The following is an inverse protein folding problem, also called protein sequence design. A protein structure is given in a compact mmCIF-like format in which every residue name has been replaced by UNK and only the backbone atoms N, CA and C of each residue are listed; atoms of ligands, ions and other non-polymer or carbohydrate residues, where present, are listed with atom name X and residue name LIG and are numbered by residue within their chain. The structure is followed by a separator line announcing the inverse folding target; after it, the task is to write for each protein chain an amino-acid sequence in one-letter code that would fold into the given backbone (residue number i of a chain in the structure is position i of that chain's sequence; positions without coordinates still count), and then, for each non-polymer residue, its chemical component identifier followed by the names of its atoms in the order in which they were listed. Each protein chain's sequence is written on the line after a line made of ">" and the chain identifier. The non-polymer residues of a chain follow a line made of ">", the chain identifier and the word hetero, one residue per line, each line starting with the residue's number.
data_IF_862501254907
#
_entry.id   IF_862501254907
#
_cell.length_a   1.000
_cell.length_b   1.000
_cell.length_c   1.000
_cell.angle_alpha   90.00
_cell.angle_beta   90.00
_cell.angle_gamma   90.00
#
_symmetry.space_group_name_H-M   'P 1'
#
loop_
_entity.id
_entity.type
_entity.pdbx_description
1 polymer ?
#
# COMPACT_ATOMS: atom_id res chain seq x y z
N UNK A 1 -30.13 17.33 25.30
CA UNK A 1 -30.47 17.32 24.69
C UNK A 1 -32.30 17.67 24.48
N UNK A 2 -32.73 18.53 24.99
CA UNK A 2 -34.15 18.93 24.23
C UNK A 2 -34.11 20.80 23.71
N UNK A 3 -34.36 20.93 22.79
CA UNK A 3 -34.05 21.95 21.90
C UNK A 3 -35.55 22.94 21.69
N UNK A 4 -35.34 23.90 22.62
CA UNK A 4 -36.11 25.24 22.59
C UNK A 4 -36.06 26.18 21.39
N UNK A 5 -37.49 26.49 21.29
CA UNK A 5 -37.58 27.45 19.90
C UNK A 5 -37.24 28.42 20.24
N UNK A 6 -36.86 29.32 19.21
CA UNK A 6 -36.94 30.86 18.70
C UNK A 6 -36.88 31.84 19.74
N UNK A 7 -35.79 32.52 20.06
CA UNK A 7 -35.92 33.74 20.25
C UNK A 7 -36.05 34.54 19.26
N UNK A 8 -37.25 34.94 19.48
CA UNK A 8 -37.84 36.24 18.28
C UNK A 8 -37.78 37.36 18.99
N UNK A 9 -36.45 38.43 18.49
CA UNK A 9 -37.17 39.73 18.12
C UNK A 9 -37.08 40.87 18.98
N UNK A 10 -35.78 41.62 19.19
CA UNK A 10 -35.98 43.07 19.77
C UNK A 10 -36.67 43.73 18.71
N UNK A 11 -37.99 44.32 19.60
CA UNK A 11 -38.60 45.49 19.13
C UNK A 11 -38.29 46.30 20.20
N UNK A 12 -37.39 47.06 19.82
CA UNK A 12 -36.93 48.23 20.58
C UNK A 12 -38.30 49.47 19.87
N UNK A 13 -39.24 49.28 20.46
CA UNK A 13 -40.99 50.09 20.44
C UNK A 13 -40.32 51.69 21.33
N UNK A 14 -40.25 52.54 19.96
CA UNK A 14 -39.82 53.91 20.42
C UNK A 14 -40.72 54.84 21.07
N UNK A 15 -39.97 55.03 21.77
CA UNK A 15 -40.43 56.39 23.18
C UNK A 15 -41.95 57.27 22.60
N UNK A 16 -42.98 56.90 22.28
CA UNK A 16 -43.85 57.67 22.06
C UNK A 16 -44.29 58.43 22.84
N UNK A 17 -44.54 59.61 23.27
CA UNK A 17 -45.14 60.19 24.08
C UNK A 17 -46.72 59.76 23.92
N UNK A 18 -47.40 59.53 24.32
CA UNK A 18 -48.72 58.79 24.92
C UNK A 18 -49.30 59.78 25.83
N UNK A 19 -50.33 60.52 25.42
CA UNK A 19 -51.25 61.44 26.51
C UNK A 19 -51.90 60.47 26.77
N UNK A 20 -51.58 60.60 28.19
CA UNK A 20 -51.85 59.93 29.58
C UNK A 20 -53.55 59.24 29.49
N UNK A 21 -54.49 60.14 28.70
CA UNK A 21 -56.53 60.40 28.64
C UNK A 21 -56.49 58.52 28.18
N UNK A 22 -55.70 58.01 27.61
CA UNK A 22 -56.28 56.90 26.84
C UNK A 22 -56.02 55.34 27.23
N UNK A 23 -55.00 55.48 28.48
CA UNK A 23 -54.64 53.66 28.98
C UNK A 23 -56.00 53.02 29.64
N UNK A 24 -56.40 52.25 29.62
CA UNK A 24 -57.58 51.37 30.07
C UNK A 24 -56.56 50.74 31.33
N UNK A 25 -57.32 50.79 32.54
CA UNK A 25 -57.06 50.78 33.79
C UNK A 25 -56.08 49.12 34.01
N UNK A 26 -56.49 48.28 33.04
CA UNK A 26 -55.57 46.90 32.67
C UNK A 26 -54.43 47.36 32.23
N UNK A 27 -54.43 48.02 31.54
CA UNK A 27 -52.82 48.83 30.98
C UNK A 27 -52.21 48.92 31.70
N UNK A 28 -52.70 50.35 32.50
CA UNK A 28 -52.10 50.96 33.50
C UNK A 28 -51.04 49.81 34.65
N UNK A 29 -52.60 48.83 35.28
CA UNK A 29 -51.60 48.62 36.26
C UNK A 29 -50.09 47.62 35.52
N UNK A 30 -50.44 46.98 34.53
CA UNK A 30 -49.15 45.99 33.90
C UNK A 30 -47.68 47.26 33.69
N UNK A 31 -48.22 48.62 33.11
CA UNK A 31 -47.18 49.57 32.80
C UNK A 31 -46.85 50.15 34.38
N UNK A 32 -47.54 50.23 35.27
CA UNK A 32 -46.71 50.24 37.15
C UNK A 32 -45.92 49.30 37.24
N UNK A 33 -46.60 47.93 37.24
CA UNK A 33 -45.96 46.65 37.45
C UNK A 33 -44.83 46.38 36.30
N UNK A 34 -44.65 46.46 35.46
CA UNK A 34 -43.78 46.93 34.32
C UNK A 34 -42.18 47.59 34.87
N UNK A 35 -42.61 48.90 35.16
CA UNK A 35 -42.00 49.79 35.85
C UNK A 35 -41.21 49.65 37.51
N UNK A 36 -42.38 49.12 38.28
CA UNK A 36 -41.54 48.40 39.38
C UNK A 36 -40.52 47.47 39.55
N UNK A 37 -40.53 46.42 38.60
CA UNK A 37 -40.01 45.84 38.08
C UNK A 37 -38.67 46.21 37.33
N UNK A 38 -38.72 47.15 36.71
CA UNK A 38 -37.69 47.54 35.97
C UNK A 38 -36.90 48.83 36.97
N UNK A 39 -37.83 49.63 38.04
CA UNK A 39 -37.04 49.85 38.64
C UNK A 39 -36.28 49.26 39.93
N UNK A 40 -36.83 47.57 40.02
CA UNK A 40 -35.79 46.76 40.89
C UNK A 40 -34.67 46.68 40.12
N UNK A 41 -35.01 46.46 39.35
CA UNK A 41 -33.99 45.82 38.13
C UNK A 41 -32.88 46.95 37.77
N UNK A 42 -32.91 47.97 37.84
CA UNK A 42 -31.88 48.98 38.25
C UNK A 42 -31.09 49.20 39.33
N UNK A 43 -31.94 49.32 40.40
CA UNK A 43 -31.58 49.40 42.22
C UNK A 43 -30.48 48.12 42.37
N UNK A 44 -30.86 46.70 41.97
CA UNK A 44 -30.17 45.47 41.58
C UNK A 44 -28.72 45.84 40.63
N UNK A 45 -28.87 46.23 39.64
CA UNK A 45 -28.12 46.76 39.03
C UNK A 45 -26.82 47.78 39.46
N UNK A 46 -27.61 48.58 40.27
CA UNK A 46 -26.80 49.69 40.74
C UNK A 46 -25.93 48.91 42.12
N UNK A 47 -26.46 48.03 43.15
CA UNK A 47 -25.97 47.69 43.89
C UNK A 47 -24.96 46.50 43.63
N UNK A 48 -24.79 45.81 42.10
CA UNK A 48 -23.44 45.25 42.30
C UNK A 48 -22.51 46.14 41.50
N UNK A 49 -23.00 47.53 40.90
CA UNK A 49 -21.96 48.32 40.34
C UNK A 49 -21.29 48.77 41.01
N UNK A 50 -21.47 49.21 42.56
CA UNK A 50 -21.40 50.11 44.01
C UNK A 50 -20.70 49.09 44.53
N UNK A 51 -20.97 47.57 45.23
CA UNK A 51 -19.71 46.82 45.48
C UNK A 51 -19.01 46.43 44.01
N UNK A 52 -19.14 46.33 43.28
CA UNK A 52 -17.94 46.13 42.29
C UNK A 52 -16.44 47.29 42.33
N UNK A 53 -17.41 48.49 42.05
CA UNK A 53 -16.25 49.39 42.06
C UNK A 53 -15.81 49.71 43.77
N UNK A 54 -16.31 49.49 44.91
CA UNK A 54 -15.94 49.58 45.85
C UNK A 54 -14.84 48.43 46.17
N UNK A 55 -14.85 47.27 45.51
CA UNK A 55 -14.09 45.96 45.91
C UNK A 55 -12.83 46.42 45.22
N UNK A 56 -12.76 47.30 43.63
CA UNK A 56 -11.77 46.89 42.77
C UNK A 56 -11.13 48.34 42.83
N UNK A 57 -11.79 49.21 43.13
CA UNK A 57 -11.41 51.07 43.32
C UNK A 57 -12.14 51.82 43.84
N UNK A 58 -11.94 51.76 45.53
CA UNK A 58 -12.70 52.64 46.58
C UNK A 58 -12.69 53.89 46.41
N UNK A 59 -11.95 54.81 45.61
CA UNK A 59 -11.48 55.77 44.85
C UNK A 59 -12.41 56.43 44.33
N UNK A 60 -12.50 55.58 43.11
CA UNK A 60 -14.02 56.03 42.51
C UNK A 60 -15.49 56.21 43.00
N UNK A 61 -15.24 55.50 44.16
CA UNK A 61 -16.66 55.69 44.51
C UNK A 61 -17.13 56.57 45.24
N UNK A 62 -16.08 57.54 45.85
CA UNK A 62 -15.21 58.63 46.69
C UNK A 62 -16.10 59.77 45.46
N UNK A 63 -15.45 59.53 44.62
CA UNK A 63 -16.34 61.05 43.40
C UNK A 63 -17.30 61.00 43.17
N UNK A 64 -18.07 59.28 42.90
CA UNK A 64 -19.48 59.20 42.68
C UNK A 64 -20.15 59.79 43.77
N UNK A 65 -20.31 59.08 45.00
CA UNK A 65 -21.06 60.13 45.99
C UNK A 65 -20.97 61.40 46.34
N UNK A 66 -19.73 62.14 45.98
CA UNK A 66 -19.52 63.65 46.02
C UNK A 66 -20.38 64.16 44.95
N UNK A 67 -20.46 63.65 43.64
CA UNK A 67 -21.61 64.14 42.79
C UNK A 67 -22.78 64.39 42.73
N UNK A 68 -23.17 62.80 43.39
CA UNK A 68 -24.39 62.96 43.84
C UNK A 68 -24.74 63.87 44.78
N UNK A 69 -24.02 63.72 45.81
CA UNK A 69 -24.19 65.03 47.00
C UNK A 69 -24.68 66.16 46.05
N UNK A 70 -23.79 67.04 45.11
CA UNK A 70 -24.35 68.01 44.21
C UNK A 70 -25.31 67.98 43.57
N UNK A 71 -25.62 66.73 42.93
CA UNK A 71 -26.81 66.79 42.78
C UNK A 71 -28.11 66.47 43.45
N UNK A 72 -28.07 66.45 44.05
CA UNK A 72 -29.12 65.78 45.18
C UNK A 72 -29.33 67.73 45.75
N UNK A 73 -28.34 68.23 46.16
CA UNK A 73 -28.16 69.65 46.39
C UNK A 73 -28.89 70.43 45.31
N UNK A 74 -28.48 70.37 44.28
CA UNK A 74 -29.30 71.00 43.50
C UNK A 74 -30.35 71.05 43.39
N UNK A 75 -31.19 69.73 43.11
CA UNK A 75 -32.72 69.43 42.82
C UNK A 75 -33.09 70.08 44.23
N UNK A 76 -32.50 70.18 45.22
CA UNK A 76 -32.83 70.42 46.50
C UNK A 76 -33.37 72.17 46.91
N UNK A 77 -32.42 72.56 45.90
CA UNK A 77 -32.15 74.14 45.57
C UNK A 77 -33.31 74.74 44.40
N UNK A 78 -33.41 73.85 43.43
CA UNK A 78 -34.63 74.16 42.47
C UNK A 78 -35.85 73.84 43.07
N UNK A 79 -36.22 72.90 43.82
CA UNK A 79 -37.52 72.88 44.38
C UNK A 79 -37.78 73.55 45.37
N UNK A 80 -36.82 74.06 46.51
CA UNK A 80 -37.29 75.31 47.16
C UNK A 80 -37.11 76.19 46.32
N UNK A 81 -36.60 76.72 45.85
CA UNK A 81 -36.75 77.92 44.20
C UNK A 81 -38.57 78.19 43.89
N UNK A 82 -39.30 76.87 43.51
CA UNK A 82 -40.02 76.62 43.17
C UNK A 82 -41.15 76.90 44.41
N UNK A 83 -40.85 76.70 45.45
CA UNK A 83 -41.91 76.86 46.46
C UNK A 83 -42.00 78.52 46.95
N UNK A 84 -40.82 79.52 46.85
CA UNK A 84 -40.74 80.68 47.00
C UNK A 84 -41.64 81.86 46.18
N UNK A 85 -42.09 81.32 45.23
CA UNK A 85 -42.85 82.05 43.87
C UNK A 85 -44.41 81.89 43.97
N UNK A 86 -44.48 81.43 45.26
CA UNK A 86 -46.52 81.32 45.45
C UNK A 86 -46.41 82.38 47.07
N UNK A 87 -46.00 83.34 47.25
CA UNK A 87 -46.01 84.33 48.61
C UNK A 87 -45.54 85.57 48.53
N UNK A 88 -46.06 86.43 47.59
CA UNK A 88 -45.53 87.83 48.01
C UNK A 88 -46.58 88.68 48.58
N UNK A 89 -46.54 89.21 49.73
CA UNK A 89 -47.05 90.53 49.93
C UNK A 89 -46.78 91.40 51.03
N UNK A 90 -46.45 92.78 50.88
CA UNK A 90 -46.33 93.36 52.24
C UNK A 90 -44.79 93.02 53.27
N UNK A 91 -43.75 93.98 53.71
CA UNK A 91 -43.39 95.51 53.19
C UNK A 91 -42.81 95.53 54.00
N UNK A 92 -42.07 96.56 53.62
CA UNK A 92 -41.21 97.80 54.98
C UNK A 92 -39.94 97.49 55.45
N UNK A 93 -38.81 97.57 55.29
CA UNK A 93 -37.82 98.38 55.53
C UNK A 93 -37.20 98.31 57.13
N UNK A 94 -35.71 98.49 57.45
CA UNK A 94 -34.89 98.63 58.67
C UNK A 94 -34.80 97.93 58.89
N UNK A 95 -33.47 97.06 59.86
CA UNK A 95 -31.90 98.05 59.81
C UNK A 95 -31.03 97.25 60.82
N UNK A 96 -29.82 97.25 60.92
CA UNK A 96 -28.52 97.76 61.10
C UNK A 96 -28.13 96.64 62.16
N UNK A 97 -26.91 96.36 62.46
CA UNK A 97 -26.48 95.90 63.18
C UNK A 97 -26.31 94.27 63.96
N UNK A 98 -25.05 93.59 64.57
CA UNK A 98 -23.23 94.09 64.28
C UNK A 98 -23.29 92.84 64.97
N UNK A 99 -21.55 92.43 64.72
CA UNK A 99 -20.58 91.60 65.94
C UNK A 99 -20.32 90.56 65.46
N UNK A 100 -19.19 90.24 65.26
CA UNK A 100 -18.01 89.88 66.03
C UNK A 100 -17.92 88.19 66.61
N UNK A 101 -16.49 88.07 66.78
CA UNK A 101 -16.24 86.55 67.79
C UNK A 101 -15.73 85.67 66.62
N UNK A 102 -14.71 85.87 65.85
CA UNK A 102 -13.19 85.25 66.70
C UNK A 102 -13.07 84.14 67.43
N UNK A 103 -12.58 83.07 67.34
CA UNK A 103 -10.73 82.24 68.13
C UNK A 103 -10.74 81.91 67.43
N UNK A 104 -10.13 81.12 66.29
CA UNK A 104 -8.47 81.31 66.25
C UNK A 104 -7.73 80.15 67.61
N UNK A 105 -6.41 80.63 66.52
CA UNK A 105 -4.97 79.74 66.84
C UNK A 105 -4.91 78.86 67.33
N UNK A 106 -3.90 77.88 65.97
CA UNK A 106 -2.85 78.71 65.74
C UNK A 106 -1.43 77.72 65.20
N UNK A 107 -0.73 78.49 64.22
CA UNK A 107 0.96 78.04 64.32
C UNK A 107 1.44 76.81 63.50
N UNK A 108 2.44 76.65 63.13
CA UNK A 108 3.56 77.79 62.46
C UNK A 108 4.06 77.40 61.74
N UNK A 109 5.42 78.35 60.56
CA UNK A 109 6.35 78.12 59.76
C UNK A 109 6.22 78.03 58.24
N UNK A 110 5.94 79.31 57.15
CA UNK A 110 6.90 80.22 57.23
C UNK A 110 7.50 80.11 56.12
N UNK A 111 7.72 81.37 55.16
CA UNK A 111 8.86 81.31 54.16
C UNK A 111 9.30 80.94 52.79
N UNK A 112 9.37 81.72 52.16
CA UNK A 112 9.37 82.93 51.24
C UNK A 112 9.56 83.05 49.82
N UNK A 113 9.39 84.38 49.70
CA UNK A 113 9.87 85.22 48.59
C UNK A 113 9.11 84.99 46.78
N UNK A 114 8.57 85.82 46.68
CA UNK A 114 8.34 87.54 45.50
C UNK A 114 8.92 87.22 44.63
N UNK A 115 8.68 87.67 43.44
CA UNK A 115 8.12 89.30 43.35
C UNK A 115 7.17 89.41 41.92
N UNK A 116 6.71 90.37 42.04
CA UNK A 116 6.16 91.61 40.90
C UNK A 116 5.80 91.25 39.42
N UNK A 117 5.23 92.03 38.73
CA UNK A 117 4.68 93.58 38.96
C UNK A 117 3.60 93.67 37.45
N UNK A 118 2.54 94.27 37.71
CA UNK A 118 1.80 95.51 37.06
C UNK A 118 2.04 95.35 35.62
N UNK A 119 1.24 96.29 34.75
CA UNK A 119 0.15 96.71 35.03
C UNK A 119 -0.68 97.30 33.42
N UNK A 120 -1.74 97.07 32.81
CA UNK A 120 -1.93 97.64 31.87
C UNK A 120 -3.44 98.66 32.26
N UNK A 121 -4.06 99.67 32.19
CA UNK A 121 -5.67 99.70 32.70
C UNK A 121 -6.22 100.80 31.38
N UNK A 122 -7.17 100.76 30.84
CA UNK A 122 -8.06 101.48 30.10
C UNK A 122 -9.31 101.60 30.00
N UNK A 123 -10.73 102.22 30.78
CA UNK A 123 -11.40 102.50 31.06
C UNK A 123 -12.42 102.93 30.01
N UNK A 124 -13.69 102.38 30.02
CA UNK A 124 -15.04 102.58 29.97
C UNK A 124 -15.36 103.50 28.38
N UNK A 125 -16.54 103.59 27.60
CA UNK A 125 -17.34 103.27 28.33
C UNK A 125 -18.58 103.80 26.92
N UNK A 126 -20.04 102.79 27.34
CA UNK A 126 -21.12 103.67 26.35
C UNK A 126 -21.37 103.45 24.53
N UNK A 127 -22.48 102.99 24.15
CA UNK A 127 -23.57 102.33 24.80
C UNK A 127 -24.62 101.91 23.41
N UNK A 128 -25.55 100.71 23.85
CA UNK A 128 -26.55 100.23 22.80
C UNK A 128 -27.01 100.35 21.59
N UNK A 129 -27.78 99.40 21.12
CA UNK A 129 -28.91 98.62 21.48
C UNK A 129 -29.70 98.07 19.90
N UNK A 130 -30.16 96.66 20.56
CA UNK A 130 -31.72 96.25 19.79
C UNK A 130 -30.95 95.46 18.68
N UNK A 131 -31.49 94.18 18.16
CA UNK A 131 -32.28 93.29 19.39
C UNK A 131 -31.78 91.68 18.52
N UNK A 132 -32.32 90.88 18.91
CA UNK A 132 -32.36 89.16 19.00
C UNK A 132 -30.91 88.67 19.15
N UNK A 133 -30.91 87.29 19.67
CA UNK A 133 -30.40 86.14 19.38
C UNK A 133 -28.62 85.94 20.39
N UNK A 134 -28.67 84.59 20.91
CA UNK A 134 -28.15 84.34 21.19
C UNK A 134 -27.23 84.50 23.24
N UNK A 135 -27.47 83.47 24.18
CA UNK A 135 -26.74 83.05 25.22
C UNK A 135 -26.30 81.91 24.70
N UNK A 136 -25.69 81.70 24.31
CA UNK A 136 -24.32 80.43 24.03
C UNK A 136 -23.78 80.60 24.82
N UNK A 137 -22.83 79.10 25.89
CA UNK A 137 -21.84 78.82 25.97
C UNK A 137 -21.60 79.24 27.37
N UNK A 138 -21.89 78.66 28.89
CA UNK A 138 -21.29 78.02 29.20
C UNK A 138 -22.30 77.24 30.65
N UNK A 139 -22.84 76.04 30.41
CA UNK A 139 -22.77 75.13 31.48
C UNK A 139 -23.29 73.67 30.41
N UNK A 140 -21.65 73.02 29.99
CA UNK A 140 -21.42 71.97 29.82
C UNK A 140 -20.13 71.25 30.32
N UNK A 141 -20.29 70.24 31.35
CA UNK A 141 -18.76 70.47 31.91
C UNK A 141 -18.78 69.20 32.95
N UNK A 142 -20.14 68.70 33.51
CA UNK A 142 -20.19 67.69 34.76
C UNK A 142 -20.93 66.58 33.77
N UNK A 143 -20.06 66.48 32.37
CA UNK A 143 -20.04 64.43 32.45
C UNK A 143 -19.20 63.94 33.51
N UNK A 144 -19.93 63.82 34.50
CA UNK A 144 -18.92 62.63 35.41
C UNK A 144 -18.19 61.33 34.69
N UNK A 145 -17.22 61.02 35.00
CA UNK A 145 -16.42 59.71 34.11
C UNK A 145 -17.34 58.87 33.98
N UNK A 146 -17.99 58.45 32.82
CA UNK A 146 -18.63 57.51 31.39
C UNK A 146 -17.45 56.64 31.91
N UNK A 147 -17.74 55.44 32.70
CA UNK A 147 -17.05 54.46 32.79
C UNK A 147 -17.81 53.86 30.95
N UNK A 148 -16.45 53.87 30.00
CA UNK A 148 -16.80 52.93 29.03
C UNK A 148 -17.34 51.87 28.80
N UNK A 149 -18.08 51.98 27.80
CA UNK A 149 -19.06 50.51 27.40
C UNK A 149 -18.13 48.91 27.61
N UNK A 150 -17.02 49.37 26.90
CA UNK A 150 -15.80 48.54 27.36
C UNK A 150 -15.54 48.44 28.29
N UNK A 151 -15.08 48.90 29.38
CA UNK A 151 -14.58 49.31 31.10
C UNK A 151 -16.03 48.32 31.27
N UNK A 152 -16.90 48.87 31.71
CA UNK A 152 -18.47 48.02 31.66
C UNK A 152 -18.15 46.24 31.75
N UNK A 153 -18.08 46.22 30.39
CA UNK A 153 -17.63 44.69 29.76
C UNK A 153 -16.79 43.78 30.20
N UNK A 154 -16.00 44.54 30.81
CA UNK A 154 -14.34 43.94 31.21
C UNK A 154 -14.91 43.73 32.92
N UNK A 155 -15.30 44.71 33.54
CA UNK A 155 -15.84 44.37 34.76
C UNK A 155 -16.82 43.73 34.98
N UNK A 156 -18.24 43.45 33.81
CA UNK A 156 -18.81 42.49 34.15
C UNK A 156 -18.38 40.92 34.06
N UNK A 157 -17.49 40.91 33.01
CA UNK A 157 -16.55 39.39 32.77
C UNK A 157 -16.01 39.00 33.89
N UNK A 158 -15.17 40.44 34.79
CA UNK A 158 -14.19 39.76 35.43
C UNK A 158 -15.48 39.38 37.10
N UNK A 159 -16.32 40.10 36.78
CA UNK A 159 -17.27 39.42 37.94
C UNK A 159 -18.14 38.23 37.61
N UNK A 160 -18.66 37.87 36.41
CA UNK A 160 -18.77 36.91 35.87
C UNK A 160 -17.46 35.63 36.18
N UNK A 161 -16.76 36.16 35.76
CA UNK A 161 -15.48 34.66 35.84
C UNK A 161 -15.32 34.45 37.56
N UNK A 162 -15.72 35.50 38.17
CA UNK A 162 -15.46 35.07 39.66
C UNK A 162 -16.57 34.30 40.53
N UNK A 163 -17.77 34.86 40.24
CA UNK A 163 -18.74 34.09 40.42
C UNK A 163 -18.97 32.57 40.39
N UNK A 164 -18.78 32.60 38.44
CA UNK A 164 -18.50 31.16 37.95
C UNK A 164 -17.79 30.42 38.95
N UNK A 165 -16.21 30.92 39.22
CA UNK A 165 -15.01 29.93 40.27
C UNK A 165 -15.73 29.76 41.44
N UNK A 166 -16.24 30.32 42.06
CA UNK A 166 -16.98 30.97 43.39
C UNK A 166 -17.95 29.50 43.65
N UNK A 167 -18.91 29.64 42.45
CA UNK A 167 -20.05 28.49 42.21
C UNK A 167 -19.00 27.40 41.94
N UNK A 168 -18.15 27.20 41.23
CA UNK A 168 -17.42 25.85 40.90
C UNK A 168 -16.88 25.43 42.48
N UNK A 169 -16.11 26.22 43.24
CA UNK A 169 -15.75 25.66 44.90
C UNK A 169 -16.70 25.53 45.47
N UNK A 170 -18.00 25.89 45.42
CA UNK A 170 -19.24 25.76 46.34
C UNK A 170 -19.63 24.43 46.08
N UNK A 171 -19.91 24.17 44.47
CA UNK A 171 -20.03 22.75 44.11
C UNK A 171 -19.30 21.58 44.24
N UNK A 172 -18.21 21.89 44.44
CA UNK A 172 -16.75 20.96 45.18
C UNK A 172 -17.08 21.13 46.72
N UNK A 173 -17.13 21.95 47.55
CA UNK A 173 -17.15 21.93 48.93
C UNK A 173 -18.25 20.94 48.96
N UNK A 174 -19.63 21.34 48.37
CA UNK A 174 -20.90 20.79 48.54
C UNK A 174 -20.67 19.06 48.10
N UNK A 175 -20.57 18.97 47.64
CA UNK A 175 -19.93 17.39 47.21
C UNK A 175 -19.07 16.35 47.89
N UNK A 176 -17.69 17.27 48.58
CA UNK A 176 -16.95 16.97 49.43
C UNK A 176 -17.96 16.17 50.71
N UNK A 177 -18.49 16.97 51.01
CA UNK A 177 -19.41 17.20 52.50
C UNK A 177 -20.69 16.86 52.13
N UNK A 178 -21.42 16.13 51.32
CA UNK A 178 -22.24 15.35 50.67
C UNK A 178 -21.62 13.49 51.06
N UNK A 179 -20.25 13.39 50.19
CA UNK A 179 -19.71 12.07 50.20
C UNK A 179 -19.25 11.79 51.64
N UNK A 180 -18.96 12.88 52.47
CA UNK A 180 -18.32 12.94 53.90
C UNK A 180 -19.67 11.99 54.98
N UNK A 181 -21.07 12.83 54.52
CA UNK A 181 -22.15 12.66 55.30
C UNK A 181 -22.09 11.00 54.86
N UNK A 182 -22.75 11.33 53.97
CA UNK A 182 -22.96 9.45 53.06
C UNK A 182 -22.06 8.45 53.54
N UNK A 183 -20.34 9.01 54.33
CA UNK A 183 -19.33 7.74 54.73
C UNK A 183 -20.13 7.81 55.94
N UNK A 184 -20.47 8.78 56.46
CA UNK A 184 -20.67 8.51 58.00
C UNK A 184 -21.70 7.95 58.18
N UNK A 185 -22.93 7.82 57.53
CA UNK A 185 -24.35 6.98 57.22
C UNK A 185 -24.26 5.76 57.13
N UNK A 186 -23.04 5.35 56.33
CA UNK A 186 -22.57 4.35 55.90
C UNK A 186 -22.12 3.28 57.13
N UNK A 187 -20.58 4.46 57.77
CA UNK A 187 -20.28 3.51 58.92
C UNK A 187 -21.08 3.40 60.31
N UNK A 188 -22.12 4.36 60.53
CA UNK A 188 -23.43 3.86 61.17
C UNK A 188 -23.78 2.73 61.58
N UNK A 189 -24.40 2.74 59.91
CA UNK A 189 -25.24 1.29 59.26
C UNK A 189 -24.22 0.24 59.62
N UNK A 190 -23.15 0.19 59.20
CA UNK A 190 -21.91 -1.22 59.50
C UNK A 190 -22.06 -1.17 61.02
N UNK A 191 -21.92 -0.23 61.57
CA UNK A 191 -21.62 0.15 63.55
C UNK A 191 -23.00 -0.87 63.92
N UNK A 192 -24.30 -0.39 63.57
CA UNK A 192 -25.54 -0.72 64.32
C UNK A 192 -25.58 -2.05 63.64
N UNK A 193 -25.62 -2.70 62.21
CA UNK A 193 -25.62 -4.29 62.33
C UNK A 193 -24.67 -5.34 62.99
N UNK A 194 -23.25 -4.40 63.36
CA UNK A 194 -22.70 -5.50 64.26
C UNK A 194 -22.54 -5.69 65.45
N UNK A 195 -23.66 -4.16 66.24
CA UNK A 195 -23.88 -4.16 67.33
C UNK A 195 -25.12 -5.41 67.41
N UNK A 196 -25.85 -5.39 66.74
CA UNK A 196 -27.14 -6.33 66.35
C UNK A 196 -26.76 -7.80 66.76
N UNK A 197 -25.77 -8.19 65.67
CA UNK A 197 -25.33 -9.15 65.69
C UNK A 197 -23.97 -9.71 67.01
N UNK A 198 -23.53 -8.72 67.46
CA UNK A 198 -23.08 -9.38 68.59
C UNK A 198 -23.98 -9.02 69.93
N UNK A 199 -25.24 -8.27 69.92
CA UNK A 199 -26.06 -8.79 70.27
C UNK A 199 -26.89 -10.36 70.40
N UNK A 200 -27.26 -10.44 69.22
CA UNK A 200 -27.82 -11.81 68.79
C UNK A 200 -26.52 -12.78 69.62
N UNK A 201 -25.55 -12.69 69.35
CA UNK A 201 -24.75 -13.94 69.09
C UNK A 201 -24.10 -13.74 71.02
N UNK A 202 -24.61 -13.08 71.34
CA UNK A 202 -24.21 -12.61 72.96
C UNK A 202 -25.63 -13.66 73.80
N UNK A 203 -26.62 -12.67 73.44
CA UNK A 203 -27.75 -13.78 73.83
C UNK A 203 -28.05 -15.16 73.78
N UNK A 204 -27.29 -15.73 72.22
CA UNK A 204 -27.25 -16.82 72.30
C UNK A 204 -26.30 -17.97 73.20
N UNK A 205 -24.70 -17.28 73.12
CA UNK A 205 -23.69 -18.02 73.53
C UNK A 205 -23.53 -18.21 75.32
N UNK A 206 -23.75 -16.85 75.35
CA UNK A 206 -23.67 -16.74 77.12
C UNK A 206 -25.29 -16.65 77.87
N UNK A 207 -26.65 -16.32 77.62
CA UNK A 207 -27.56 -16.29 78.23
C UNK A 207 -28.15 -17.53 78.20
N UNK A 208 -28.16 -18.09 76.60
CA UNK A 208 -29.24 -19.75 76.61
C UNK A 208 -28.02 -20.46 76.77
N UNK A 209 -26.72 -20.49 75.82
CA UNK A 209 -26.30 -21.89 75.92
C UNK A 209 -25.41 -21.61 77.70
N UNK A 210 -24.98 -20.54 77.52
CA UNK A 210 -23.77 -20.36 79.00
C UNK A 210 -24.11 -20.44 80.28
N UNK A 211 -25.80 -20.70 80.34
CA UNK A 211 -26.81 -20.17 81.46
C UNK A 211 -26.31 -22.20 82.26
N UNK A 212 -25.41 -22.29 83.44
CA UNK A 212 -25.53 -23.66 83.82
C UNK A 212 -26.78 -24.10 83.82
N UNK A 213 -27.42 -25.58 84.07
CA UNK A 213 -28.24 -26.16 83.88
C UNK A 213 -28.81 -26.17 85.61
N UNK A 214 -27.79 -26.54 86.24
CA UNK A 214 -28.01 -26.67 87.79
C UNK A 214 -28.12 -25.50 88.87
N UNK A 215 -27.26 -24.60 88.40
CA UNK A 215 -26.97 -23.34 89.29
C UNK A 215 -27.87 -21.81 88.36
N UNK A 216 -28.38 -22.15 87.61
CA UNK A 216 -29.00 -21.35 86.93
C UNK A 216 -28.19 -19.56 86.77
N UNK A 217 -26.63 -19.51 86.59
CA UNK A 217 -25.73 -18.53 86.78
C UNK A 217 -25.08 -18.79 85.60
N UNK A 218 -24.29 -17.39 85.44
CA UNK A 218 -23.41 -17.52 84.44
C UNK A 218 -22.47 -17.75 84.96
N UNK A 219 -21.29 -18.92 84.64
CA UNK A 219 -20.15 -18.95 84.99
C UNK A 219 -18.96 -17.91 84.10
N UNK A 220 -18.24 -17.35 85.12
CA UNK A 220 -17.35 -16.59 84.54
C UNK A 220 -16.21 -16.55 83.20
N UNK A 221 -16.21 -17.83 83.48
CA UNK A 221 -15.26 -18.48 82.54
C UNK A 221 -16.18 -18.51 81.02
N UNK A 222 -16.99 -18.30 81.11
CA UNK A 222 -18.29 -18.38 79.59
C UNK A 222 -18.17 -16.44 79.33
N UNK A 223 -18.09 -15.73 79.91
CA UNK A 223 -17.63 -14.43 79.53
C UNK A 223 -16.91 -14.17 79.24
N UNK A 224 -15.61 -14.55 80.60
CA UNK A 224 -14.38 -14.23 79.86
C UNK A 224 -13.52 -14.44 78.44
N UNK A 225 -14.68 -16.09 77.93
CA UNK A 225 -13.75 -16.56 76.71
C UNK A 225 -14.78 -15.65 75.93
N UNK A 226 -16.10 -15.20 75.94
CA UNK A 226 -16.42 -14.79 74.91
C UNK A 226 -15.81 -13.74 74.81
N UNK A 227 -15.48 -12.47 75.73
CA UNK A 227 -14.83 -11.31 75.44
C UNK A 227 -13.68 -11.80 75.14
N UNK A 228 -12.72 -12.48 74.75
CA UNK A 228 -11.82 -12.89 74.09
C UNK A 228 -11.79 -12.93 73.03
N UNK A 229 -12.70 -14.46 72.29
CA UNK A 229 -13.32 -14.30 71.10
C UNK A 229 -13.78 -12.96 69.87
N UNK A 230 -14.90 -12.20 71.19
CA UNK A 230 -14.91 -10.80 70.50
C UNK A 230 -13.67 -10.20 70.03
N UNK A 231 -12.49 -10.41 71.20
CA UNK A 231 -11.51 -9.62 70.94
C UNK A 231 -10.66 -9.79 69.47
N UNK A 232 -11.00 -11.24 69.30
CA UNK A 232 -10.12 -11.93 68.33
C UNK A 232 -10.55 -11.55 67.14
N UNK A 233 -12.14 -11.67 66.65
CA UNK A 233 -12.82 -11.32 65.65
C UNK A 233 -12.50 -9.66 65.37
N UNK A 234 -12.76 -8.74 66.25
CA UNK A 234 -12.50 -7.23 66.18
C UNK A 234 -10.68 -7.14 65.92
N UNK A 235 -9.98 -8.04 65.91
CA UNK A 235 -8.51 -7.68 65.24
C UNK A 235 -8.29 -8.32 63.90
N UNK A 236 -9.11 -9.38 63.54
CA UNK A 236 -9.50 -9.70 62.42
C UNK A 236 -9.44 -8.83 61.46
N UNK A 237 -10.58 -7.93 62.22
CA UNK A 237 -11.22 -6.96 61.23
C UNK A 237 -10.78 -6.05 60.79
N UNK A 238 -9.83 -5.27 62.07
CA UNK A 238 -9.20 -3.96 61.92
C UNK A 238 -7.83 -4.86 60.77
N UNK A 239 -7.18 -5.91 60.66
CA UNK A 239 -5.99 -6.19 60.06
C UNK A 239 -6.99 -6.24 58.13
N UNK A 240 -7.90 -6.97 58.09
CA UNK A 240 -8.12 -6.89 57.06
C UNK A 240 -8.78 -5.35 56.69
N UNK A 241 -9.04 -4.39 57.31
CA UNK A 241 -9.82 -3.46 56.75
C UNK A 241 -8.06 -2.99 56.53
N UNK A 242 -7.30 -2.62 57.61
CA UNK A 242 -5.64 -2.13 56.96
C UNK A 242 -5.25 -2.69 55.62
N UNK A 243 -5.01 -4.16 55.71
CA UNK A 243 -5.65 -4.57 54.27
C UNK A 243 -5.92 -3.95 53.03
N UNK A 244 -7.25 -3.82 53.06
CA UNK A 244 -8.22 -3.06 51.93
C UNK A 244 -7.72 -2.01 52.05
N UNK A 245 -7.54 -1.16 52.93
CA UNK A 245 -6.77 0.35 53.11
C UNK A 245 -5.59 0.54 52.06
N UNK A 246 -4.41 -0.55 52.32
CA UNK A 246 -3.28 -0.29 51.62
C UNK A 246 -3.62 -0.51 50.11
N UNK A 247 -4.37 -1.30 49.65
CA UNK A 247 -4.47 -1.86 48.72
C UNK A 247 -5.18 -0.30 47.57
N UNK A 248 -6.41 -0.17 48.32
CA UNK A 248 -7.48 1.29 47.97
C UNK A 248 -6.05 1.91 47.43
N UNK A 249 -5.58 2.50 48.57
CA UNK A 249 -4.67 3.76 48.28
C UNK A 249 -3.25 3.26 47.41
N UNK A 250 -3.34 2.50 46.79
CA UNK A 250 -2.22 1.61 45.73
C UNK A 250 -2.72 2.21 44.39
N UNK A 251 -4.25 1.58 44.44
CA UNK A 251 -4.94 1.91 43.62
C UNK A 251 -4.84 3.64 43.20
N UNK A 252 -5.77 3.84 44.37
CA UNK A 252 -5.72 5.34 43.89
C UNK A 252 -4.59 6.35 43.38
N UNK A 253 -3.54 5.94 43.93
CA UNK A 253 -2.23 6.25 43.40
C UNK A 253 -2.15 6.29 42.14
N UNK A 254 -1.81 5.10 41.43
CA UNK A 254 -1.91 4.30 40.12
C UNK A 254 -2.96 5.24 39.09
N UNK A 255 -4.02 5.31 39.71
CA UNK A 255 -5.02 6.10 39.24
C UNK A 255 -4.85 7.71 39.04
N UNK A 256 -4.50 8.40 40.27
CA UNK A 256 -3.97 9.72 39.73
C UNK A 256 -2.53 10.24 38.90
N UNK A 257 -1.54 9.20 39.39
CA UNK A 257 -0.04 9.06 38.38
C UNK A 257 -0.67 9.00 36.53
N UNK A 258 -1.64 7.85 36.39
CA UNK A 258 -2.03 7.66 35.13
C UNK A 258 -2.71 9.04 34.66
N UNK A 259 -3.89 9.65 35.53
CA UNK A 259 -4.47 11.02 35.29
C UNK A 259 -3.60 11.91 34.98
N UNK A 260 -2.62 12.01 35.67
CA UNK A 260 -1.42 13.15 35.62
C UNK A 260 -0.64 13.06 33.84
N UNK A 261 -0.14 11.54 34.04
CA UNK A 261 0.26 11.38 32.44
C UNK A 261 -0.63 11.54 31.48
N UNK A 262 -1.76 11.13 31.66
CA UNK A 262 -2.71 11.65 30.71
C UNK A 262 -3.09 13.22 30.28
N UNK A 263 -2.86 13.96 31.60
CA UNK A 263 -2.98 15.56 31.74
C UNK A 263 -1.74 16.09 30.80
N UNK A 264 -0.42 15.75 30.97
CA UNK A 264 0.88 15.99 30.68
C UNK A 264 1.21 15.49 28.98
N UNK A 265 0.55 14.12 28.59
CA UNK A 265 0.28 14.08 27.04
C UNK A 265 -0.79 14.96 26.31
N UNK A 266 -1.86 14.77 26.82
CA UNK A 266 -3.10 16.03 26.32
C UNK A 266 -2.21 17.34 25.93
N UNK A 267 -1.83 17.86 27.27
CA UNK A 267 -0.78 19.63 26.89
C UNK A 267 -0.38 19.21 25.50
N UNK A 268 0.49 18.13 25.18
CA UNK A 268 0.89 17.93 24.77
C UNK A 268 0.96 17.93 23.42
N UNK A 269 -0.50 17.34 23.49
CA UNK A 269 -0.96 17.02 21.97
C UNK A 269 -1.63 18.20 21.27
N UNK A 270 -1.75 18.80 20.56
CA UNK A 270 -2.46 19.85 19.65
C UNK A 270 -3.54 19.07 18.66
N UNK A 271 -4.34 19.46 18.15
CA UNK A 271 -5.34 19.45 17.40
C UNK A 271 -4.75 18.69 16.50
N UNK A 272 -4.06 20.25 16.09
CA UNK A 272 -3.01 20.50 14.60
C UNK A 272 -2.09 18.84 14.85
N UNK A 273 -1.47 18.37 15.51
CA UNK A 273 -0.70 17.01 15.81
C UNK A 273 -1.12 16.28 14.53
N UNK A 274 -2.37 16.28 14.88
CA UNK A 274 -3.43 14.48 14.39
C UNK A 274 -3.56 14.86 12.90
N UNK A 275 -3.95 16.60 12.69
CA UNK A 275 -4.00 16.86 10.97
C UNK A 275 -2.44 16.65 10.37
N UNK A 276 -1.33 16.97 11.31
CA UNK A 276 -0.05 16.47 10.05
C UNK A 276 -0.25 15.13 10.09
N UNK A 277 -0.01 14.11 11.37
CA UNK A 277 -0.26 13.12 11.27
C UNK A 277 -1.09 12.47 9.92
N UNK A 278 -2.26 12.68 10.19
CA UNK A 278 -3.44 12.72 8.89
C UNK A 278 -2.50 12.87 7.40
N UNK A 279 -1.52 14.25 7.18
CA UNK A 279 -1.79 14.01 6.24
C UNK A 279 -0.10 13.37 5.54
N UNK A 280 0.81 13.08 7.05
CA UNK A 280 1.77 12.16 6.60
C UNK A 280 1.30 10.47 6.07
N UNK A 281 0.19 9.89 7.12
CA UNK A 281 -0.24 9.19 6.37
C UNK A 281 -0.66 8.88 4.96
N UNK A 282 -1.47 10.00 4.74
CA UNK A 282 -2.14 10.77 3.38
C UNK A 282 -0.71 10.52 1.84
N UNK A 283 -0.05 11.07 2.80
CA UNK A 283 1.25 11.03 1.56
C UNK A 283 1.97 9.75 1.49
N UNK A 284 1.85 8.87 2.75
CA UNK A 284 2.41 7.62 2.42
C UNK A 284 1.88 6.52 2.03
N UNK A 285 0.62 7.04 1.63
CA UNK A 285 -0.01 6.03 1.12
C UNK A 285 -0.24 5.97 -0.61
N UNK A 286 -0.26 7.47 -0.89
CA UNK A 286 -0.02 7.95 -2.25
C UNK A 286 1.26 7.53 -2.89
N UNK A 287 2.52 7.55 -1.93
CA UNK A 287 3.35 6.91 -2.39
C UNK A 287 3.33 5.26 -2.33
N UNK A 288 2.73 4.79 -2.12
CA UNK A 288 2.54 3.59 -1.94
C UNK A 288 2.07 3.07 -3.13
N UNK A 289 0.73 3.85 -3.65
CA UNK A 289 0.22 3.88 -5.11
C UNK A 289 0.97 3.93 -5.82
N UNK A 290 1.67 4.91 -6.09
CA UNK A 290 2.98 5.28 -6.93
C UNK A 290 4.29 4.18 -6.91
N UNK A 291 4.42 3.48 -6.13
CA UNK A 291 5.12 2.22 -6.38
C UNK A 291 4.63 1.45 -6.56
N UNK A 292 3.42 1.08 -6.62
CA UNK A 292 2.86 -0.40 -6.80
C UNK A 292 2.21 -0.13 -8.58
N UNK A 293 2.39 1.46 -8.70
CA UNK A 293 1.75 1.56 -10.54
C UNK A 293 2.80 1.15 -11.48
N UNK A 294 3.58 1.81 -10.77
CA UNK A 294 5.62 1.42 -11.39
C UNK A 294 6.05 0.16 -11.54
N UNK A 295 5.79 -0.50 -10.53
CA UNK A 295 5.61 -2.27 -9.82
C UNK A 295 4.56 -2.98 -10.82
N UNK A 296 3.74 -2.12 -11.48
CA UNK A 296 2.77 -3.19 -11.94
C UNK A 296 3.15 -2.87 -13.84
N UNK A 297 3.74 -1.16 -14.19
CA UNK A 297 4.21 -1.60 -15.49
C UNK A 297 5.05 -1.95 -15.86
N UNK A 298 6.22 -2.41 -14.96
CA UNK A 298 7.60 -3.58 -14.81
C UNK A 298 7.47 -4.70 -14.98
N UNK A 299 6.29 -5.02 -14.19
CA UNK A 299 5.64 -6.62 -14.21
C UNK A 299 5.31 -6.87 -15.98
N UNK A 300 4.31 -6.01 -16.37
CA UNK A 300 3.63 -5.73 -17.37
C UNK A 300 5.02 -5.90 -18.68
N UNK A 301 5.76 -5.24 -18.43
CA UNK A 301 7.44 -4.86 -19.37
C UNK A 301 8.17 -6.37 -19.36
N UNK A 302 8.29 -7.13 -18.06
CA UNK A 302 8.86 -8.15 -17.74
C UNK A 302 8.02 -9.12 -18.26
N UNK A 303 6.86 -9.60 -18.25
CA UNK A 303 5.65 -10.08 -18.89
C UNK A 303 5.97 -9.97 -20.52
N UNK A 304 5.56 -9.31 -21.55
CA UNK A 304 5.94 -9.10 -22.60
C UNK A 304 7.46 -9.68 -22.93
N UNK A 305 8.37 -8.82 -22.64
CA UNK A 305 9.84 -9.56 -22.36
C UNK A 305 10.30 -10.98 -22.56
N UNK A 306 9.39 -11.38 -21.53
CA UNK A 306 9.13 -12.82 -21.62
C UNK A 306 8.71 -13.74 -22.40
N UNK A 307 7.24 -13.31 -22.70
CA UNK A 307 6.81 -13.87 -23.79
C UNK A 307 7.64 -14.09 -25.42
N UNK A 308 8.31 -13.01 -25.65
CA UNK A 308 9.01 -12.48 -26.83
C UNK A 308 10.09 -13.57 -26.94
N UNK A 309 10.81 -13.78 -25.98
CA UNK A 309 11.97 -14.51 -25.39
C UNK A 309 11.60 -16.15 -25.68
N UNK A 310 10.15 -16.62 -25.32
CA UNK A 310 9.79 -17.66 -25.86
C UNK A 310 9.67 -18.05 -27.00
N UNK A 311 8.82 -16.96 -27.75
CA UNK A 311 8.76 -16.98 -29.30
C UNK A 311 9.86 -17.16 -29.74
N UNK A 312 11.18 -16.35 -29.49
CA UNK A 312 12.61 -16.80 -29.96
C UNK A 312 13.07 -17.75 -30.12
N UNK A 313 13.02 -18.42 -28.82
CA UNK A 313 13.35 -19.87 -28.92
C UNK A 313 12.72 -20.67 -29.48
N UNK A 314 11.33 -20.88 -29.60
CA UNK A 314 10.38 -21.66 -30.59
C UNK A 314 10.94 -21.98 -32.01
N UNK A 315 11.25 -20.05 -32.41
CA UNK A 315 11.61 -19.83 -33.55
C UNK A 315 13.13 -20.64 -33.97
N UNK A 316 13.85 -20.07 -33.14
CA UNK A 316 14.92 -20.76 -33.13
C UNK A 316 15.55 -22.25 -33.14
N UNK A 317 14.53 -22.70 -32.24
CA UNK A 317 14.41 -24.90 -32.16
C UNK A 317 13.89 -25.07 -33.20
N UNK A 318 13.44 -24.30 -34.18
CA UNK A 318 12.51 -24.44 -35.19
C UNK A 318 13.69 -24.66 -36.56
N UNK A 319 14.32 -23.48 -36.78
CA UNK A 319 15.49 -23.12 -37.57
C UNK A 319 16.42 -24.45 -37.34
N UNK A 320 16.99 -25.05 -36.09
CA UNK A 320 18.16 -25.54 -35.27
C UNK A 320 17.58 -26.99 -36.16
N UNK A 321 16.36 -27.56 -35.89
CA UNK A 321 15.53 -28.95 -36.42
C UNK A 321 16.02 -28.92 -37.07
N UNK A 322 15.31 -27.49 -38.58
CA UNK A 322 15.58 -27.30 -39.98
C UNK A 322 17.12 -27.86 -40.46
N UNK A 323 17.73 -27.00 -39.78
CA UNK A 323 18.94 -27.00 -40.23
C UNK A 323 19.85 -28.29 -39.67
N UNK A 324 19.16 -29.22 -38.71
CA UNK A 324 19.76 -30.53 -38.50
C UNK A 324 19.24 -31.78 -39.34
N UNK A 325 18.10 -31.18 -39.91
CA UNK A 325 17.75 -32.22 -41.53
C UNK A 325 18.05 -31.76 -42.47
N UNK A 326 18.84 -30.90 -42.95
CA UNK A 326 19.46 -30.36 -43.94
C UNK A 326 21.06 -30.81 -43.36
N UNK A 327 21.52 -30.81 -42.54
CA UNK A 327 22.97 -31.52 -42.18
C UNK A 327 22.93 -33.15 -43.01
N UNK A 328 21.82 -33.99 -42.20
CA UNK A 328 21.22 -35.09 -42.49
C UNK A 328 21.44 -35.61 -43.69
N UNK A 329 20.66 -34.67 -44.60
CA UNK A 329 20.68 -35.09 -46.08
C UNK A 329 21.86 -34.70 -46.60
N UNK A 330 22.48 -33.79 -46.50
CA UNK A 330 24.00 -33.48 -47.20
C UNK A 330 24.97 -34.50 -46.44
N UNK A 331 24.90 -35.09 -45.69
CA UNK A 331 25.89 -36.30 -45.32
C UNK A 331 25.44 -37.49 -45.80
N UNK A 332 23.86 -37.93 -46.30
CA UNK A 332 23.70 -38.41 -47.33
C UNK A 332 23.96 -38.78 -48.53
N UNK A 333 23.71 -37.42 -48.75
CA UNK A 333 24.63 -36.90 -50.16
C UNK A 333 25.57 -37.08 -50.52
N UNK A 334 26.77 -37.21 -50.14
CA UNK A 334 27.88 -37.04 -49.80
C UNK A 334 28.17 -38.34 -49.80
N UNK A 335 27.89 -39.11 -48.99
CA UNK A 335 28.30 -40.86 -49.34
C UNK A 335 27.31 -41.20 -50.00
N UNK A 336 26.71 -40.65 -51.14
CA UNK A 336 26.13 -40.88 -52.61
C UNK A 336 27.06 -40.92 -53.32
N UNK A 337 27.50 -39.57 -53.42
CA UNK A 337 28.43 -39.02 -54.43
C UNK A 337 30.00 -39.68 -54.18
N UNK A 338 30.38 -39.93 -53.67
CA UNK A 338 31.29 -41.02 -53.23
C UNK A 338 31.45 -42.18 -53.35
N UNK A 339 30.10 -42.73 -53.26
CA UNK A 339 29.50 -44.00 -53.88
C UNK A 339 29.86 -43.86 -55.71
N UNK A 340 29.06 -43.21 -55.96
CA UNK A 340 28.68 -42.93 -57.64
C UNK A 340 30.76 -42.40 -58.18
N UNK A 341 31.26 -41.73 -57.75
CA UNK A 341 32.48 -41.75 -57.82
C UNK A 341 33.34 -42.70 -57.88
N UNK A 342 32.96 -43.66 -56.57
CA UNK A 342 33.86 -44.90 -56.87
C UNK A 342 33.68 -45.72 -57.89
N UNK A 343 32.22 -45.85 -58.33
CA UNK A 343 31.56 -46.62 -59.37
C UNK A 343 32.45 -45.97 -61.36
N UNK A 344 32.15 -44.85 -60.67
CA UNK A 344 32.57 -44.14 -62.10
C UNK A 344 34.16 -44.32 -62.51
N UNK A 345 34.78 -44.24 -61.32
CA UNK A 345 36.64 -44.39 -61.72
C UNK A 345 36.64 -45.81 -61.65
N UNK A 346 35.95 -47.52 -61.91
CA UNK A 346 35.83 -48.29 -61.99
C UNK A 346 35.34 -48.29 -63.65
N UNK A 347 34.28 -47.90 -63.79
CA UNK A 347 33.99 -47.73 -65.49
C UNK A 347 34.72 -47.01 -66.00
N UNK A 348 35.84 -45.85 -66.09
CA UNK A 348 36.56 -45.21 -66.79
C UNK A 348 37.74 -46.08 -66.55
N UNK A 349 38.32 -46.73 -65.51
CA UNK A 349 39.76 -47.90 -65.59
C UNK A 349 38.79 -49.25 -66.84
N UNK A 350 37.76 -49.71 -66.88
CA UNK A 350 37.40 -50.49 -67.96
C UNK A 350 36.91 -49.82 -69.59
N UNK A 351 36.51 -48.73 -69.39
CA UNK A 351 36.77 -47.93 -70.39
C UNK A 351 38.14 -48.06 -71.15
N UNK A 352 39.52 -47.63 -70.48
CA UNK A 352 40.86 -47.38 -70.64
C UNK A 352 40.86 -49.30 -71.37
N UNK A 353 40.83 -50.11 -70.29
CA UNK A 353 40.72 -51.50 -71.13
C UNK A 353 40.37 -51.96 -72.29
N UNK A 354 38.81 -51.48 -72.59
CA UNK A 354 38.00 -51.52 -73.62
C UNK A 354 38.97 -51.07 -74.92
N UNK A 355 39.29 -49.61 -74.79
CA UNK A 355 39.93 -49.08 -75.65
C UNK A 355 41.50 -50.03 -75.87
N UNK A 356 41.99 -49.90 -75.17
CA UNK A 356 43.12 -50.60 -75.54
C UNK A 356 42.95 -52.22 -76.03
N UNK A 357 41.84 -53.04 -75.94
CA UNK A 357 41.61 -53.88 -76.42
C UNK A 357 41.39 -53.95 -77.91
N UNK A 358 40.36 -52.77 -78.07
CA UNK A 358 40.23 -52.11 -79.35
C UNK A 358 41.49 -51.59 -79.91
N UNK A 359 42.09 -51.02 -79.72
CA UNK A 359 43.09 -50.76 -80.37
C UNK A 359 44.34 -51.88 -81.08
N UNK A 360 44.19 -53.23 -79.69
CA UNK A 360 44.72 -54.07 -80.26
C UNK A 360 44.04 -55.00 -81.47
N UNK A 361 42.56 -54.96 -81.55
CA UNK A 361 41.82 -55.16 -82.53
C UNK A 361 42.16 -54.19 -83.95
N UNK A 362 42.14 -53.02 -83.70
CA UNK A 362 42.30 -52.61 -85.08
C UNK A 362 44.24 -53.00 -85.47
N UNK A 363 44.89 -53.32 -84.40
CA UNK A 363 46.19 -53.05 -85.00
C UNK A 363 46.65 -54.46 -85.97
N UNK A 364 45.34 -55.83 -85.25
CA UNK A 364 45.70 -56.93 -85.58
C UNK A 364 44.78 -56.64 -86.92
N UNK A 365 43.79 -56.17 -87.24
CA UNK A 365 42.74 -55.92 -88.52
C UNK A 365 43.92 -55.03 -89.82
N UNK A 366 44.63 -53.93 -89.21
CA UNK A 366 45.24 -52.80 -90.14
C UNK A 366 46.63 -54.16 -90.60
N UNK A 367 47.24 -55.02 -89.80
CA UNK A 367 48.32 -55.80 -90.18
C UNK A 367 47.59 -57.55 -90.87
N UNK A 368 46.38 -57.26 -90.80
CA UNK A 368 45.57 -58.21 -91.64
C UNK A 368 44.90 -57.86 -92.62
N UNK A 369 45.95 -57.18 -93.27
CA UNK A 369 45.89 -57.37 -95.08
C UNK A 369 44.94 -58.68 -95.57
N UNK A 370 43.51 -58.33 -96.28
CA UNK A 370 42.80 -59.12 -97.08
C UNK A 370 43.78 -59.57 -98.49
N UNK A 371 44.30 -61.34 -98.17
CA UNK A 371 45.51 -61.46 -98.97
C UNK A 371 44.77 -61.01 -100.90
N UNK A 372 45.49 -60.73 -101.37
CA UNK A 372 45.27 -59.88 -102.63
C UNK A 372 44.32 -60.88 -103.85
N UNK A 373 43.22 -60.81 -104.14
CA UNK A 373 42.58 -61.73 -104.62
C UNK A 373 43.10 -62.28 -105.76
N UNK A 374 44.35 -61.87 -106.41
CA UNK A 374 45.62 -62.09 -107.41
C UNK A 374 46.18 -63.08 -106.60
N UNK A 375 46.40 -63.15 -105.53
CA UNK A 375 47.30 -64.00 -104.39
C UNK A 375 46.29 -65.17 -104.42
N UNK A 376 45.33 -65.19 -104.06
CA UNK A 376 43.96 -66.42 -104.05
C UNK A 376 43.91 -66.78 -104.75
N UNK A 377 43.73 -66.49 -106.05
CA UNK A 377 43.71 -66.58 -107.95
C UNK A 377 45.17 -67.07 -108.33
N UNK A 378 46.23 -67.23 -107.68
CA UNK A 378 47.53 -67.37 -108.16
C UNK A 378 47.54 -68.86 -107.32
N UNK A 379 47.45 -69.03 -106.17
CA UNK A 379 47.57 -70.19 -105.34
C UNK A 379 46.09 -70.84 -105.61
N UNK A 380 45.08 -70.61 -106.01
CA UNK A 380 44.20 -71.60 -107.03
C UNK A 380 44.32 -71.76 -107.90
N UNK A 381 45.24 -71.10 -108.79
CA UNK A 381 45.51 -71.73 -110.19
C UNK A 381 46.50 -72.87 -110.17
N UNK A 382 47.56 -72.54 -108.88
CA UNK A 382 48.59 -72.91 -108.47
C UNK A 382 48.21 -74.80 -108.09
N UNK A 383 46.80 -74.95 -107.26
CA UNK A 383 46.08 -75.99 -106.81
C UNK A 383 45.33 -76.65 -107.85
N UNK A 384 44.91 -75.92 -109.04
CA UNK A 384 44.21 -76.57 -110.22
C UNK A 384 45.10 -77.05 -111.16
N UNK A 385 46.07 -76.21 -111.49
CA UNK A 385 47.19 -76.68 -112.35
C UNK A 385 47.62 -78.27 -111.41
N UNK A 386 47.90 -78.19 -110.23
CA UNK A 386 48.41 -79.38 -109.63
C UNK A 386 47.59 -80.20 -109.78
N UNK A 387 46.00 -79.73 -109.52
CA UNK A 387 45.44 -80.83 -109.44
C UNK A 387 44.87 -81.30 -110.86
N UNK A 388 45.19 -80.66 -112.10
CA UNK A 388 45.41 -80.98 -113.29
C UNK A 388 46.51 -82.20 -113.39
N UNK A 389 47.36 -81.80 -112.66
CA UNK A 389 48.80 -82.70 -113.14
C UNK A 389 48.54 -84.02 -112.51
N UNK A 390 48.00 -83.77 -111.60
CA UNK A 390 47.44 -85.23 -110.28
C UNK A 390 46.66 -85.99 -111.24
N UNK A 391 45.21 -85.46 -112.30
CA UNK A 391 44.59 -85.85 -113.45
C UNK A 391 45.25 -86.13 -114.19
N UNK A 392 46.42 -85.36 -114.98
CA UNK A 392 47.12 -86.12 -116.32
C UNK A 392 47.70 -87.05 -115.15
N UNK A 393 48.32 -87.34 -114.71
CA UNK A 393 49.41 -88.75 -113.97
C UNK A 393 48.41 -89.42 -113.41
N UNK A 394 46.79 -89.59 -113.27
CA UNK A 394 45.91 -90.33 -112.72
C UNK A 394 45.48 -91.00 -114.13
N UNK A 395 44.97 -90.38 -114.93
CA UNK A 395 44.98 -90.36 -116.36
C UNK A 395 45.89 -91.49 -117.33
N UNK A 396 47.49 -90.82 -117.03
CA UNK A 396 48.61 -91.61 -117.51
C UNK A 396 48.79 -92.78 -117.32
N UNK A 397 48.41 -92.91 -115.52
CA UNK A 397 48.57 -93.87 -114.81
C UNK A 397 47.36 -94.93 -115.10
N UNK A 398 46.27 -94.56 -115.80
CA UNK A 398 45.28 -95.40 -115.66
C UNK A 398 45.44 -96.12 -117.26
N UNK A 399 45.99 -95.28 -118.18
CA UNK A 399 46.06 -95.46 -119.49
C UNK A 399 47.08 -96.60 -119.71
N UNK A 400 48.27 -96.67 -118.94
CA UNK A 400 49.37 -97.57 -118.52
C UNK A 400 48.42 -99.12 -118.13
N UNK A 401 48.02 -98.80 -117.11
CA UNK A 401 47.40 -99.83 -116.25
C UNK A 401 45.92 -100.35 -117.24
N UNK A 402 45.42 -99.76 -118.15
CA UNK A 402 44.70 -99.92 -119.47
C UNK A 402 45.81 -100.69 -120.18
N UNK A 403 46.33 -100.26 -120.21
CA UNK A 403 47.12 -100.89 -121.39
C UNK A 403 47.66 -101.65 -121.51
N UNK A 404 48.19 -102.35 -119.68
CA UNK A 404 48.72 -103.62 -118.85
C UNK A 404 47.50 -104.48 -119.04
N UNK A 405 46.43 -103.58 -118.49
CA UNK A 405 45.00 -104.75 -118.65
C UNK A 405 44.71 -105.73 -119.76
N UNK A 406 44.68 -104.63 -121.02
CA UNK A 406 44.65 -105.28 -122.40
C UNK A 406 45.64 -105.69 -123.23
N UNK A 407 47.11 -105.96 -122.61
CA UNK A 407 48.06 -106.78 -122.41
C UNK A 407 48.16 -107.69 -121.91
N UNK A 408 47.33 -108.02 -120.63
CA UNK A 408 46.84 -109.21 -119.90
C UNK A 408 45.97 -109.58 -120.24
N UNK A 409 44.86 -108.97 -121.33
CA UNK A 409 43.74 -109.93 -121.91
C UNK A 409 44.16 -109.99 -123.32
N UNK A 410 44.60 -109.70 -124.04
CA UNK A 410 45.55 -110.25 -125.19
C UNK A 410 45.87 -111.65 -125.18
N UNK A 411 47.18 -111.36 -123.89
CA UNK A 411 47.30 -112.49 -123.63
C UNK A 411 46.62 -113.59 -123.06
N UNK A 412 45.91 -113.54 -121.93
CA UNK A 412 44.49 -113.97 -121.36
C UNK A 412 43.73 -114.61 -122.48
N UNK A 413 43.29 -114.11 -123.56
CA UNK A 413 42.54 -114.26 -125.33
C UNK A 413 43.54 -115.52 -126.22
N UNK A 414 45.35 -115.64 -125.77
CA UNK A 414 46.32 -115.96 -126.39
C UNK A 414 45.97 -118.01 -125.70
N UNK A 415 46.18 -117.47 -124.36
CA UNK A 415 46.22 -118.49 -123.02
C UNK A 415 44.76 -119.16 -123.08
N UNK A 416 43.94 -118.53 -123.73
CA UNK A 416 42.49 -119.85 -123.11
C UNK A 416 42.00 -119.90 -124.74
N UNK A 417 42.80 -120.06 -125.50
CA UNK A 417 42.87 -121.20 -127.34
C UNK A 417 44.03 -121.97 -127.00
N UNK A 418 44.87 -121.79 -125.84
CA UNK A 418 45.84 -123.24 -125.36
C UNK A 418 45.21 -123.52 -124.19
N UNK A 419 45.09 -124.52 -124.45
CA UNK A 419 45.05 -125.79 -123.02
C UNK A 419 43.85 -125.02 -121.72
N UNK A 420 43.27 -125.11 -121.74
CA UNK A 420 42.70 -127.07 -121.76
C UNK A 420 44.43 -127.96 -121.07
N UNK A 421 44.46 -126.99 -119.97
CA UNK A 421 45.13 -128.15 -118.64
C UNK A 421 45.03 -126.91 -117.24
N UNK A 422 44.45 -128.17 -116.53
CA UNK A 422 44.93 -127.75 -115.11
C UNK A 422 44.05 -126.34 -114.35
N UNK A 423 43.36 -126.50 -114.03
CA UNK A 423 43.14 -126.75 -112.85
C UNK A 423 44.45 -126.54 -111.58
N UNK A 424 43.60 -125.45 -110.37
CA UNK A 424 43.10 -125.96 -108.92
C UNK A 424 43.29 -124.87 -108.32
N UNK A 425 42.66 -124.27 -107.24
CA UNK A 425 42.76 -123.90 -105.90
C UNK A 425 42.62 -122.41 -105.68
N UNK A 426 41.90 -122.08 -104.89
CA UNK A 426 41.64 -121.31 -103.76
C UNK A 426 42.47 -120.22 -103.05
N UNK A 427 41.76 -119.34 -101.78
CA UNK A 427 40.53 -119.35 -101.43
C UNK A 427 41.06 -118.61 -100.13
N UNK A 428 40.18 -117.64 -99.21
CA UNK A 428 39.83 -116.78 -98.14
C UNK A 428 41.26 -116.25 -97.69
N UNK A 429 41.85 -115.18 -96.94
CA UNK A 429 40.77 -114.84 -95.85
C UNK A 429 41.24 -113.44 -95.33
N UNK A 430 40.38 -113.30 -94.08
CA UNK A 430 40.76 -112.62 -93.20
C UNK A 430 41.72 -110.77 -92.85
N UNK A 431 41.02 -109.83 -91.97
CA UNK A 431 41.38 -109.59 -91.05
C UNK A 431 42.70 -108.47 -90.96
N UNK A 432 42.60 -107.35 -90.01
CA UNK A 432 43.11 -106.93 -88.77
C UNK A 432 43.97 -105.33 -89.07
N UNK A 433 43.46 -104.82 -88.01
CA UNK A 433 44.61 -102.85 -87.57
C UNK A 433 46.22 -103.57 -88.23
N UNK A 434 46.95 -102.35 -87.53
CA UNK A 434 46.51 -101.70 -86.75
C UNK A 434 47.02 -99.72 -86.91
N UNK A 435 46.93 -98.85 -85.74
CA UNK A 435 47.90 -97.77 -85.11
C UNK A 435 49.25 -98.51 -85.27
N UNK A 436 50.34 -97.44 -85.10
CA UNK A 436 50.75 -96.77 -83.96
C UNK A 436 51.79 -95.09 -83.83
N UNK A 437 51.73 -94.96 -82.91
CA UNK A 437 53.36 -93.87 -82.15
C UNK A 437 53.82 -92.91 -82.74
N UNK A 438 54.50 -91.72 -82.12
CA UNK A 438 55.15 -91.53 -81.26
C UNK A 438 55.29 -89.88 -80.97
N UNK A 439 54.95 -90.00 -79.35
CA UNK A 439 56.01 -88.67 -78.71
C UNK A 439 56.07 -87.02 -79.03
N UNK A 440 56.31 -86.22 -78.42
CA UNK A 440 56.57 -86.01 -76.69
C UNK A 440 56.66 -84.81 -76.55
N UNK A 441 56.21 -84.59 -74.93
CA UNK A 441 56.84 -83.57 -73.66
C UNK A 441 56.13 -82.24 -73.78
N UNK A 442 56.03 -82.26 -72.27
CA UNK A 442 56.50 -81.32 -71.17
C UNK A 442 56.10 -79.79 -71.27
N UNK A 443 55.45 -79.34 -69.79
CA UNK A 443 55.51 -79.50 -68.28
C UNK A 443 54.51 -78.31 -67.98
N UNK A 444 53.56 -79.00 -66.69
CA UNK A 444 53.64 -78.40 -65.24
C UNK A 444 53.64 -76.98 -64.87
N UNK A 445 52.76 -76.44 -64.21
CA UNK A 445 52.29 -76.45 -62.51
C UNK A 445 50.89 -75.99 -62.26
N UNK A 446 50.27 -76.87 -61.03
CA UNK A 446 49.24 -76.37 -60.34
C UNK A 446 49.81 -75.52 -59.26
N UNK A 447 48.35 -74.54 -58.47
CA UNK A 447 48.50 -74.64 -57.08
C UNK A 447 47.07 -74.44 -57.10
N UNK A 448 46.54 -75.19 -56.23
CA UNK A 448 44.87 -74.83 -55.74
C UNK A 448 44.96 -73.91 -54.23
N UNK A 449 43.62 -73.06 -54.08
CA UNK A 449 43.30 -73.91 -52.77
C UNK A 449 41.85 -72.92 -52.40
N UNK A 450 40.62 -73.56 -51.93
CA UNK A 450 39.73 -73.24 -51.02
C UNK A 450 39.74 -71.57 -50.10
N UNK A 451 38.84 -71.58 -49.56
CA UNK A 451 37.55 -71.88 -49.22
C UNK A 451 36.36 -70.73 -49.01
N UNK A 452 34.82 -70.57 -48.85
CA UNK A 452 34.03 -70.09 -48.32
C UNK A 452 33.95 -69.26 -47.00
N UNK A 453 33.32 -68.56 -47.15
CA UNK A 453 32.72 -68.04 -46.01
C UNK A 453 31.47 -66.90 -46.36
N UNK A 454 29.97 -67.33 -46.01
CA UNK A 454 28.66 -66.35 -45.79
C UNK A 454 28.88 -65.06 -45.22
N UNK A 455 28.07 -64.30 -45.13
CA UNK A 455 26.70 -63.63 -44.60
C UNK A 455 26.25 -62.66 -45.00
N UNK A 456 24.83 -62.93 -44.79
CA UNK A 456 23.76 -61.65 -45.05
C UNK A 456 23.14 -61.03 -44.17
N UNK A 457 23.10 -59.67 -44.30
CA UNK A 457 22.12 -58.67 -43.47
C UNK A 457 21.19 -58.93 -43.09
N UNK A 458 20.20 -58.47 -41.87
CA UNK A 458 20.44 -56.86 -41.59
C UNK A 458 20.00 -56.61 -39.92
N UNK A 459 19.66 -54.86 -40.12
CA UNK A 459 18.63 -54.33 -38.79
C UNK A 459 18.82 -53.92 -37.61
N UNK A 460 17.87 -52.64 -37.75
CA UNK A 460 18.11 -51.46 -36.13
C UNK A 460 17.77 -51.98 -34.90
N UNK A 461 17.70 -51.32 -33.87
CA UNK A 461 16.77 -50.62 -33.04
C UNK A 461 18.02 -49.69 -32.37
#
# INVERSE_FOLDING_TARGET
>A
MVYGPGSSMFDVESTSVYTLDVLTDAELVRSVENLKKQVRNLHLENEVLEASIMRLQPSLMTNVYSTLDIAIKRTQSVLQAQRTDSRTTLGSARSLASRTGTSDHSHFYLAAKSKSVLQRKMESSIRAAQSTIKLSKSIMGVSGPKINVEEKLELVHAVTEKEEKDLQNYKKFAKKQHDYLDAQLEEIEIRTNDIEKWTETFEEEVIIEGVEEMTRRIPAETWIRFLAEQGKKIDRQIDKLRIRLSTTNVHHRKLRDAIKIKKDLASRIVPVDFEVKAIEIKAALEKIDETNTQLMELKATTGDANLNLTRYKYELMHITNYLQKVIKLKDVRERQTVKMEAETAVLAAQVVSLEQRLDKIKKTREKYLVPDIQDYVIVKSKISDLQHSIKRLTTSLSIKQFALSNFRKEKRKSDALLSMECLKSAELDSSELPSPITDSNNMIRCTETCAVKHICNPLET
#
